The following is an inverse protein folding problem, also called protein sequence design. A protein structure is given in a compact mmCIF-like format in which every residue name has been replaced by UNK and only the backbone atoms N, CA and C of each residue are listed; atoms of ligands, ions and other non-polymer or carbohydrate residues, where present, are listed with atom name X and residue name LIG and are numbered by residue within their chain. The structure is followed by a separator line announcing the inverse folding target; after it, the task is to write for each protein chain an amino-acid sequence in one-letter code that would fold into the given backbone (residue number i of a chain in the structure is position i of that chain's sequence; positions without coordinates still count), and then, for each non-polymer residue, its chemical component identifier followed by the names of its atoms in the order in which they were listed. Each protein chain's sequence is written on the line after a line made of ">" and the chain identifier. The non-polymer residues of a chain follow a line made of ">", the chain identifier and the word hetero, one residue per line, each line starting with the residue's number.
data_IF_137543442664
#
_entry.id   IF_137543442664
#
_cell.length_a   1.000
_cell.length_b   1.000
_cell.length_c   1.000
_cell.angle_alpha   90.00
_cell.angle_beta   90.00
_cell.angle_gamma   90.00
#
_symmetry.space_group_name_H-M   'P 1'
#
loop_
_entity.id
_entity.type
_entity.pdbx_description
1 polymer ?
#
# COMPACT_ATOMS: atom_id res chain seq x y z
N UNK A 1 31.63 -5.26 14.35
CA UNK A 1 32.66 -4.35 12.74
C UNK A 1 31.91 -2.96 13.36
N UNK A 2 32.69 -2.20 13.05
CA UNK A 2 32.52 -0.50 12.96
C UNK A 2 32.20 -0.15 11.01
N UNK A 3 31.06 0.31 11.03
CA UNK A 3 30.71 0.94 9.65
C UNK A 3 30.87 2.49 9.60
N UNK A 4 31.43 2.86 8.93
CA UNK A 4 31.52 4.82 8.82
C UNK A 4 30.52 5.23 7.89
N UNK A 5 29.14 5.86 8.41
CA UNK A 5 28.49 6.06 7.25
C UNK A 5 28.70 8.08 7.33
N UNK A 6 29.12 8.22 6.01
CA UNK A 6 29.29 9.42 5.16
C UNK A 6 27.89 9.86 4.88
N UNK A 7 27.02 10.45 5.51
CA UNK A 7 25.75 11.77 5.30
C UNK A 7 25.87 13.06 5.00
N UNK A 8 24.73 13.44 4.05
CA UNK A 8 24.59 14.89 3.68
C UNK A 8 24.59 15.61 5.43
N UNK A 9 24.87 16.88 5.30
CA UNK A 9 24.66 17.89 6.90
C UNK A 9 23.49 17.90 7.38
N UNK A 10 22.28 17.79 6.42
CA UNK A 10 20.91 17.71 6.74
C UNK A 10 19.65 16.47 7.17
N UNK A 11 20.62 15.09 6.44
CA UNK A 11 20.50 13.91 7.04
C UNK A 11 21.17 13.56 8.31
N UNK A 12 21.89 14.17 8.58
CA UNK A 12 23.18 13.57 9.85
C UNK A 12 22.04 14.63 10.74
N UNK A 13 21.71 15.99 10.95
CA UNK A 13 20.68 16.91 11.72
C UNK A 13 19.08 16.10 11.83
N UNK A 14 18.68 15.21 10.97
CA UNK A 14 17.80 15.14 11.32
C UNK A 14 17.70 13.88 11.74
N UNK A 15 18.41 12.81 11.79
CA UNK A 15 18.93 11.51 12.55
C UNK A 15 19.06 12.02 13.83
N UNK A 16 19.58 12.56 14.41
CA UNK A 16 20.32 13.68 15.65
C UNK A 16 18.29 13.99 16.19
N UNK A 17 17.85 14.66 15.09
CA UNK A 17 16.40 15.14 15.93
C UNK A 17 15.77 14.60 16.29
N UNK A 18 15.27 13.27 15.45
CA UNK A 18 14.61 12.19 15.45
C UNK A 18 15.11 10.92 16.48
N UNK A 19 15.98 10.86 16.60
CA UNK A 19 17.10 9.90 17.50
C UNK A 19 16.72 10.29 18.89
N UNK A 20 17.05 11.88 19.36
CA UNK A 20 16.52 12.71 20.68
C UNK A 20 14.59 12.27 21.03
N UNK A 21 13.79 12.63 19.78
CA UNK A 21 12.46 12.64 20.21
C UNK A 21 12.18 11.28 20.59
N UNK A 22 12.61 10.44 20.24
CA UNK A 22 12.76 8.72 20.42
C UNK A 22 13.64 7.87 21.58
N UNK A 23 13.98 8.82 22.21
CA UNK A 23 14.78 8.25 23.12
C UNK A 23 16.08 7.58 23.18
N UNK A 24 16.41 7.63 21.51
CA UNK A 24 17.58 7.08 21.00
C UNK A 24 18.98 7.59 21.25
N UNK A 25 20.19 6.53 21.11
CA UNK A 25 21.50 7.40 20.48
C UNK A 25 21.19 7.49 18.93
N UNK A 26 21.92 8.18 17.98
CA UNK A 26 22.13 8.61 16.71
C UNK A 26 22.55 6.99 16.26
N UNK A 27 23.44 6.74 16.86
CA UNK A 27 23.81 4.95 16.31
C UNK A 27 22.52 4.19 16.11
N UNK A 28 22.10 4.22 16.98
CA UNK A 28 21.13 3.18 17.55
C UNK A 28 19.96 3.31 16.25
N UNK A 29 19.53 4.66 16.33
CA UNK A 29 18.52 4.79 15.08
C UNK A 29 18.54 4.61 14.00
N UNK A 30 20.24 4.70 13.84
CA UNK A 30 20.91 4.57 12.23
C UNK A 30 21.34 3.33 12.16
N UNK A 31 21.50 2.29 13.11
CA UNK A 31 20.98 1.12 12.64
C UNK A 31 19.45 0.06 12.76
N UNK A 32 18.94 1.12 13.30
CA UNK A 32 17.25 0.74 13.40
C UNK A 32 16.75 0.80 11.80
N UNK A 33 17.05 2.19 11.46
CA UNK A 33 16.89 2.27 9.95
C UNK A 33 17.40 1.21 8.98
N UNK A 34 18.75 1.16 8.98
CA UNK A 34 19.32 0.23 8.11
C UNK A 34 19.12 -1.34 8.37
N UNK A 35 18.65 -1.68 9.95
CA UNK A 35 17.64 -3.03 9.67
C UNK A 35 16.53 -2.46 9.14
N UNK A 36 15.44 -2.40 9.29
CA UNK A 36 14.51 -1.65 8.54
C UNK A 36 14.48 -1.95 7.22
N UNK A 37 15.61 -1.08 6.78
CA UNK A 37 15.50 -1.43 4.59
C UNK A 37 16.47 -2.18 4.24
N UNK A 38 17.54 -2.86 5.12
CA UNK A 38 18.18 -3.74 4.79
C UNK A 38 17.63 -5.08 4.93
N UNK A 39 16.73 -5.36 5.73
CA UNK A 39 16.25 -6.79 6.06
C UNK A 39 15.24 -6.51 4.52
N UNK A 40 15.08 -7.34 3.80
CA UNK A 40 13.62 -7.35 3.30
C UNK A 40 12.27 -7.58 3.94
N UNK A 41 11.51 -6.55 3.72
CA UNK A 41 9.96 -6.55 4.15
C UNK A 41 9.48 -8.37 3.57
N UNK A 42 9.45 -9.04 3.84
CA UNK A 42 8.77 -10.06 3.64
C UNK A 42 7.18 -9.61 3.27
N UNK A 43 6.72 -8.91 4.05
CA UNK A 43 5.28 -7.90 3.66
C UNK A 43 5.40 -7.23 2.33
N UNK A 44 6.24 -7.03 2.14
CA UNK A 44 6.30 -6.00 0.36
C UNK A 44 5.89 -7.01 -0.16
N UNK A 45 7.04 -8.39 -0.76
CA UNK A 45 7.48 -9.23 -1.16
C UNK A 45 6.24 -9.83 -1.53
N UNK A 46 5.39 -10.22 -0.45
CA UNK A 46 3.75 -11.04 -0.45
C UNK A 46 2.91 -9.89 -0.91
N UNK A 47 2.55 -8.44 -0.13
CA UNK A 47 1.98 -7.96 -0.93
C UNK A 47 1.70 -8.03 -2.28
N UNK A 48 3.19 -7.48 -3.06
CA UNK A 48 3.24 -7.77 -4.31
C UNK A 48 3.20 -8.45 -5.20
N UNK A 49 3.79 -9.78 -4.89
CA UNK A 49 3.16 -11.16 -5.23
C UNK A 49 1.60 -11.09 -5.44
N UNK A 50 0.59 -10.82 -4.34
CA UNK A 50 -0.36 -11.25 -4.44
C UNK A 50 -1.30 -10.15 -5.55
N UNK A 51 -0.53 -8.81 -5.22
CA UNK A 51 -1.54 -7.75 -6.13
C UNK A 51 -0.95 -8.39 -7.68
N UNK A 52 0.42 -9.00 -8.14
CA UNK A 52 0.66 -9.38 -9.58
C UNK A 52 -0.24 -10.52 -9.66
N UNK A 53 -0.46 -11.67 -9.28
CA UNK A 53 -1.61 -12.53 -9.09
C UNK A 53 -2.78 -12.31 -9.57
N UNK A 54 -3.39 -10.82 -9.11
CA UNK A 54 -4.91 -10.46 -9.32
C UNK A 54 -4.38 -9.89 -10.73
N UNK A 55 -3.28 -9.43 -11.72
CA UNK A 55 -3.29 -8.73 -12.52
C UNK A 55 -3.05 -10.17 -13.77
N UNK A 56 -2.30 -11.00 -13.03
CA UNK A 56 -1.90 -12.46 -13.84
C UNK A 56 -2.89 -13.39 -14.18
N UNK A 57 -3.98 -13.02 -13.58
CA UNK A 57 -5.25 -13.67 -13.47
C UNK A 57 -6.13 -13.55 -14.55
N UNK A 58 -5.61 -12.76 -15.34
CA UNK A 58 -6.19 -12.17 -16.67
C UNK A 58 -7.33 -13.06 -17.09
N UNK A 59 -8.23 -13.46 -16.46
CA UNK A 59 -9.77 -13.90 -16.90
C UNK A 59 -10.92 -12.74 -16.96
N UNK A 60 -10.34 -11.67 -18.13
CA UNK A 60 -11.38 -10.53 -17.80
C UNK A 60 -12.85 -10.74 -18.35
N UNK A 61 -12.88 -12.00 -18.60
CA UNK A 61 -14.30 -12.32 -18.91
C UNK A 61 -15.02 -12.59 -17.34
N UNK A 62 -14.18 -13.58 -16.66
CA UNK A 62 -14.95 -14.13 -15.26
C UNK A 62 -14.93 -12.39 -14.43
N UNK A 63 -13.72 -11.64 -14.58
CA UNK A 63 -13.92 -10.49 -13.60
C UNK A 63 -14.92 -9.42 -14.18
N UNK A 64 -15.39 -9.41 -15.44
CA UNK A 64 -16.49 -9.04 -15.68
C UNK A 64 -17.75 -9.44 -15.42
N UNK A 65 -17.69 -10.38 -15.61
CA UNK A 65 -19.11 -11.13 -15.28
C UNK A 65 -18.98 -10.87 -13.64
N UNK A 66 -18.14 -11.29 -12.53
CA UNK A 66 -18.49 -10.45 -11.30
C UNK A 66 -18.48 -9.33 -11.01
N UNK A 67 -18.00 -8.57 -11.47
CA UNK A 67 -18.26 -7.23 -11.69
C UNK A 67 -19.56 -6.98 -11.81
N UNK A 68 -20.22 -7.20 -13.07
CA UNK A 68 -22.03 -6.85 -13.38
C UNK A 68 -23.10 -7.96 -12.26
N UNK A 69 -22.20 -8.71 -11.84
CA UNK A 69 -23.10 -9.30 -10.61
C UNK A 69 -23.21 -8.79 -9.41
N UNK A 70 -22.04 -8.28 -9.10
CA UNK A 70 -21.96 -6.75 -7.71
C UNK A 70 -22.58 -5.83 -8.17
N UNK A 71 -23.03 -5.33 -9.01
CA UNK A 71 -23.25 -4.06 -8.72
C UNK A 71 -24.77 -4.32 -9.41
N UNK A 72 -25.81 -5.37 -9.56
CA UNK A 72 -26.65 -5.98 -9.30
C UNK A 72 -26.82 -6.20 -8.19
N UNK A 73 -26.19 -7.01 -7.28
CA UNK A 73 -27.07 -7.43 -6.05
C UNK A 73 -26.79 -6.07 -5.19
N UNK A 74 -26.18 -5.37 -5.78
CA UNK A 74 -25.86 -4.06 -4.45
C UNK A 74 -26.96 -2.74 -4.92
N UNK A 75 -27.77 -3.29 -5.88
CA UNK A 75 -28.82 -1.83 -6.46
C UNK A 75 -29.76 -2.86 -5.64
N UNK A 76 -29.93 -3.92 -5.72
CA UNK A 76 -30.87 -4.78 -5.70
C UNK A 76 -31.31 -4.99 -3.63
N UNK A 77 -30.34 -5.05 -2.90
CA UNK A 77 -29.98 -4.74 -1.64
C UNK A 77 -30.89 -3.56 -1.05
N UNK A 78 -30.51 -2.60 -2.02
CA UNK A 78 -31.73 -1.43 -1.61
C UNK A 78 -33.09 -1.24 -1.59
N UNK A 79 -33.47 -1.07 -0.06
CA UNK A 79 -34.76 -0.42 0.51
C UNK A 79 -35.21 0.39 -0.73
N UNK A 80 -34.48 1.61 -1.79
CA UNK A 80 -34.46 2.32 -2.39
C UNK A 80 -34.92 2.41 -3.33
N UNK A 81 -36.08 2.37 -4.57
CA UNK A 81 -35.98 2.17 -6.04
C UNK A 81 -35.27 3.00 -6.83
N UNK A 82 -34.57 4.00 -5.96
CA UNK A 82 -32.89 4.16 -6.36
C UNK A 82 -31.61 3.93 -6.61
N UNK A 83 -31.44 3.02 -8.11
CA UNK A 83 -30.30 2.68 -8.13
C UNK A 83 -28.67 3.23 -7.60
N UNK A 84 -27.84 2.72 -6.79
CA UNK A 84 -26.70 2.96 -6.54
C UNK A 84 -25.45 3.26 -7.83
N UNK A 85 -25.85 2.74 -8.60
CA UNK A 85 -25.19 2.66 -10.01
C UNK A 85 -26.25 2.78 -11.45
N UNK A 86 -26.42 3.59 -11.18
CA UNK A 86 -27.33 4.09 -12.66
C UNK A 86 -26.73 3.89 -13.78
N UNK A 87 -27.05 2.97 -14.90
CA UNK A 87 -26.79 2.88 -16.29
C UNK A 87 -26.35 3.99 -16.74
N UNK A 88 -26.86 5.26 -17.23
CA UNK A 88 -26.62 6.95 -17.25
C UNK A 88 -24.90 7.33 -17.24
N UNK A 89 -24.57 6.94 -16.00
CA UNK A 89 -23.54 7.40 -15.34
C UNK A 89 -22.34 6.40 -15.45
N UNK A 90 -22.58 4.97 -16.14
CA UNK A 90 -21.51 4.55 -16.48
C UNK A 90 -20.17 5.35 -16.97
N UNK A 91 -19.13 4.90 -16.48
CA UNK A 91 -17.93 5.69 -17.30
C UNK A 91 -17.64 6.83 -17.01
N UNK A 92 -18.74 7.45 -16.28
CA UNK A 92 -19.01 9.04 -16.23
C UNK A 92 -18.44 9.11 -14.68
N UNK A 93 -19.27 8.86 -13.92
CA UNK A 93 -18.85 8.64 -12.22
C UNK A 93 -18.60 7.34 -11.49
N UNK A 94 -18.78 6.07 -12.21
CA UNK A 94 -18.18 4.85 -11.69
C UNK A 94 -18.05 4.00 -13.06
#
# INVERSE_FOLDING_TARGET
>A
MTITLNVPPEIERQLDRIAKEQGLSMEAYALKLLTESVLPQDKSTKLVNLLQSWIDEDDTQEQQETGEYLIQALDEDRLSDRKLFPDELKGVTW
#
